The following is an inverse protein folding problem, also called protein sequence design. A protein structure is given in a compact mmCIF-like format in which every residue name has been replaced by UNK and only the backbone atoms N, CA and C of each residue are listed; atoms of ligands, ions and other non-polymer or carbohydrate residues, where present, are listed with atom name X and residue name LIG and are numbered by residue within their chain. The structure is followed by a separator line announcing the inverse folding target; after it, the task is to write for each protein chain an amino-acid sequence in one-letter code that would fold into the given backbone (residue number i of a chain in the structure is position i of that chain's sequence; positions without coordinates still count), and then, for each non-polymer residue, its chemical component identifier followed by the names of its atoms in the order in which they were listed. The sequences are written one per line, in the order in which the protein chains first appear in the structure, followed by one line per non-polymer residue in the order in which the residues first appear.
data_IF_021408850581
#
_entry.id   IF_021408850581
#
_cell.length_a   1.000
_cell.length_b   1.000
_cell.length_c   1.000
_cell.angle_alpha   90.00
_cell.angle_beta   90.00
_cell.angle_gamma   90.00
#
_symmetry.space_group_name_H-M   'P 1'
#
loop_
_entity.id
_entity.type
_entity.pdbx_description
1 polymer ?
#
# COMPACT_ATOMS: atom_id res chain seq x y z
N UNK A 1 -0.26 -7.50 16.24
CA UNK A 1 -1.61 -6.62 16.78
C UNK A 1 -1.36 -5.00 16.06
N UNK A 2 -0.70 -4.44 16.52
CA UNK A 2 -0.07 -3.19 15.63
C UNK A 2 -0.16 -3.18 13.98
N UNK A 3 0.31 -4.18 13.30
CA UNK A 3 0.27 -4.39 12.07
C UNK A 3 -0.65 -4.46 11.24
N UNK A 4 -2.06 -5.52 12.31
CA UNK A 4 -3.22 -5.51 11.73
C UNK A 4 -4.11 -4.17 11.89
N UNK A 5 -3.72 -3.70 13.11
CA UNK A 5 -4.30 -2.52 13.42
C UNK A 5 -4.42 -1.40 12.20
N UNK A 6 -2.94 -1.62 11.94
CA UNK A 6 -2.51 -0.32 10.98
C UNK A 6 -3.31 -0.72 9.44
N UNK A 7 -3.31 -1.98 9.08
CA UNK A 7 -3.75 -2.28 7.73
C UNK A 7 -5.78 -1.76 7.61
N UNK A 8 -5.79 -1.84 8.99
CA UNK A 8 -7.37 -1.92 8.99
C UNK A 8 -7.77 -0.27 9.13
N UNK A 9 -6.63 0.43 9.57
CA UNK A 9 -6.91 1.83 9.18
C UNK A 9 -7.00 2.29 7.87
N UNK A 10 -5.85 1.65 6.96
CA UNK A 10 -5.67 1.86 5.94
C UNK A 10 -6.92 1.72 4.99
N UNK A 11 -7.57 0.40 5.13
CA UNK A 11 -8.95 -0.03 4.71
C UNK A 11 -9.76 1.02 4.83
N UNK A 12 -10.01 1.36 6.47
CA UNK A 12 -11.24 2.41 6.29
C UNK A 12 -10.87 3.51 5.61
N UNK A 13 -10.00 3.88 5.83
CA UNK A 13 -9.54 5.45 5.28
C UNK A 13 -9.32 5.39 3.72
N UNK A 14 -9.00 3.83 2.90
CA UNK A 14 -8.93 4.04 1.61
C UNK A 14 -10.91 4.13 1.30
N UNK A 15 -11.32 3.22 1.99
CA UNK A 15 -12.91 3.27 2.07
C UNK A 15 -13.62 4.48 2.31
N UNK A 16 -13.50 5.22 2.75
CA UNK A 16 -13.97 6.65 3.54
C UNK A 16 -13.98 7.36 2.05
N UNK A 17 -12.41 7.35 1.46
CA UNK A 17 -12.70 8.07 -0.22
C UNK A 17 -13.52 7.99 -0.96
N UNK A 18 -13.55 6.60 -1.05
CA UNK A 18 -14.71 6.18 -2.35
C UNK A 18 -16.06 6.94 -2.08
N UNK A 19 -16.65 7.83 -0.48
CA UNK A 19 -17.60 8.24 -0.22
C UNK A 19 -18.17 9.83 -0.70
N UNK A 20 -16.49 10.40 -1.05
CA UNK A 20 -16.35 11.87 -0.99
C UNK A 20 -16.70 12.22 -2.14
N UNK A 21 -17.27 13.28 -2.21
CA UNK A 21 -18.22 14.17 -3.25
C UNK A 21 -17.58 15.55 -3.54
N UNK A 22 -17.66 16.24 -4.48
CA UNK A 22 -17.33 17.48 -4.53
C UNK A 22 -17.86 18.91 -3.40
N UNK A 23 -18.72 18.44 -2.74
CA UNK A 23 -18.95 19.07 -1.55
C UNK A 23 -18.70 18.78 -0.46
N UNK A 24 -18.06 17.38 -0.27
CA UNK A 24 -17.36 16.78 1.12
C UNK A 24 -16.08 16.57 1.60
N UNK A 25 -15.19 17.78 0.75
CA UNK A 25 -13.99 17.77 0.58
C UNK A 25 -12.90 17.84 1.80
N UNK A 26 -13.56 18.04 3.56
CA UNK A 26 -13.04 18.77 4.78
C UNK A 26 -12.75 17.09 5.06
N UNK A 27 -13.89 16.09 4.70
CA UNK A 27 -14.03 14.77 5.38
C UNK A 27 -12.72 14.09 4.31
N UNK A 28 -12.16 14.44 3.19
CA UNK A 28 -11.50 13.94 2.24
C UNK A 28 -9.92 14.45 3.03
N UNK A 29 -9.90 15.62 3.12
CA UNK A 29 -8.66 15.42 3.83
C UNK A 29 -8.68 14.38 5.22
N UNK A 30 -9.18 14.12 6.12
CA UNK A 30 -9.32 13.63 7.37
C UNK A 30 -9.26 11.83 6.30
N UNK A 31 -9.67 11.28 5.89
CA UNK A 31 -9.53 10.19 5.10
C UNK A 31 -8.29 10.24 4.82
N UNK A 32 -7.53 11.41 4.08
CA UNK A 32 -6.50 10.96 3.42
C UNK A 32 -5.16 11.29 4.68
N UNK A 33 -5.13 11.77 5.70
CA UNK A 33 -4.46 11.99 6.34
C UNK A 33 -4.82 10.36 7.35
N UNK A 34 -5.70 9.85 7.74
CA UNK A 34 -5.84 8.34 8.29
C UNK A 34 -5.23 7.30 7.06
N UNK A 35 -5.18 7.66 5.96
CA UNK A 35 -4.94 6.58 5.21
C UNK A 35 -3.22 6.83 5.08
N UNK A 36 -2.59 8.25 5.10
CA UNK A 36 -1.19 8.75 5.37
C UNK A 36 -0.57 8.22 6.63
N UNK A 37 -1.02 7.77 7.58
CA UNK A 37 -0.55 7.32 9.05
C UNK A 37 -0.85 5.52 8.50
N UNK A 38 -1.67 5.10 8.07
CA UNK A 38 -1.49 3.64 8.34
C UNK A 38 -0.72 3.20 6.90
N UNK A 39 -0.82 4.17 5.83
CA UNK A 39 0.63 3.85 5.52
C UNK A 39 1.96 3.76 5.28
N UNK A 40 2.35 4.83 6.28
CA UNK A 40 3.90 4.91 6.70
C UNK A 40 4.18 3.74 7.76
N UNK A 41 3.41 3.09 8.26
CA UNK A 41 2.92 2.12 9.47
C UNK A 41 3.27 0.66 8.61
N UNK A 42 2.46 0.56 7.57
CA UNK A 42 2.41 -0.75 7.35
C UNK A 42 3.10 -1.20 5.89
N UNK A 43 4.03 -0.24 5.46
CA UNK A 43 4.37 -0.31 4.24
C UNK A 43 5.92 0.05 4.30
N UNK A 44 6.24 0.82 5.65
CA UNK A 44 7.59 1.20 5.51
C UNK A 44 8.00 0.74 7.10
N UNK A 45 7.57 1.01 8.41
CA UNK A 45 7.94 0.39 9.55
C UNK A 45 8.07 -0.70 9.73
N UNK A 46 6.88 -1.43 9.67
CA UNK A 46 6.64 -2.65 9.77
C UNK A 46 7.48 -3.70 9.14
N UNK A 47 7.79 -3.71 7.70
CA UNK A 47 8.50 -4.56 7.43
C UNK A 47 9.94 -4.44 7.40
N UNK A 48 10.50 -2.96 7.76
CA UNK A 48 11.57 -2.85 7.81
C UNK A 48 11.99 -4.03 9.43
N UNK A 49 11.35 -3.79 10.50
CA UNK A 49 11.46 -3.80 11.71
C UNK A 49 11.66 -5.21 11.82
N UNK A 50 10.31 -6.46 10.82
CA UNK A 50 10.49 -7.44 10.67
C UNK A 50 11.71 -7.85 10.21
N UNK A 51 12.12 -7.73 9.05
CA UNK A 51 13.00 -8.11 8.07
C UNK A 51 14.20 -8.31 9.31
N UNK A 52 14.52 -6.97 9.82
CA UNK A 52 15.86 -6.77 11.23
C UNK A 52 15.92 -7.75 11.90
N UNK A 53 14.57 -8.17 12.49
CA UNK A 53 14.65 -9.08 13.55
C UNK A 53 14.79 -10.39 12.89
N UNK A 54 14.39 -10.85 12.04
CA UNK A 54 14.67 -12.35 11.15
C UNK A 54 16.40 -12.53 10.86
N UNK A 55 16.52 -11.32 10.32
CA UNK A 55 17.89 -11.44 9.94
C UNK A 55 18.95 -11.43 10.81
N UNK A 56 18.67 -11.06 12.21
CA UNK A 56 19.21 -11.15 13.63
C UNK A 56 19.18 -12.30 13.64
N UNK A 57 18.12 -12.89 13.89
CA UNK A 57 18.23 -14.40 14.14
C UNK A 57 18.70 -15.46 13.18
N UNK A 58 18.61 -15.56 12.18
CA UNK A 58 19.23 -16.11 10.81
C UNK A 58 20.71 -16.08 10.77
N UNK A 59 21.65 -14.48 11.11
CA UNK A 59 22.32 -14.67 11.64
C UNK A 59 23.26 -15.23 12.02
N UNK A 60 22.21 -15.38 13.84
CA UNK A 60 23.26 -15.74 15.18
C UNK A 60 23.14 -17.72 14.36
N UNK A 61 22.32 -17.87 13.98
CA UNK A 61 21.86 -19.57 13.35
C UNK A 61 23.07 -19.79 12.89
N UNK A 62 23.39 -18.86 11.64
CA UNK A 62 24.49 -19.40 10.80
C UNK A 62 25.75 -18.93 10.54
N UNK A 63 26.03 -17.94 11.56
CA UNK A 63 27.34 -17.42 11.81
C UNK A 63 27.47 -17.09 10.91
N UNK A 64 26.73 -16.12 9.77
CA UNK A 64 26.99 -15.05 8.86
C UNK A 64 26.38 -14.26 8.68
N UNK A 65 26.83 -12.93 8.46
CA UNK A 65 25.92 -11.24 8.31
C UNK A 65 25.20 -11.84 7.17
N UNK A 66 23.41 -11.73 7.12
CA UNK A 66 22.66 -12.20 6.58
C UNK A 66 22.28 -10.91 6.19
N UNK A 67 21.98 -9.56 6.86
CA UNK A 67 21.21 -8.63 7.03
C UNK A 67 21.18 -7.77 5.49
N UNK A 68 22.60 -7.40 5.13
CA UNK A 68 23.08 -6.56 3.62
C UNK A 68 21.95 -7.49 2.80
N UNK A 69 22.16 -8.14 2.78
CA UNK A 69 21.47 -9.54 1.57
C UNK A 69 19.90 -9.22 1.78
N UNK A 70 19.60 -9.09 3.02
CA UNK A 70 17.97 -9.51 3.02
C UNK A 70 17.61 -8.08 2.90
N UNK A 71 18.45 -6.76 3.03
CA UNK A 71 17.65 -5.41 2.80
C UNK A 71 17.83 -5.20 1.27
N UNK A 72 18.72 -5.47 0.82
CA UNK A 72 19.25 -5.55 -0.75
C UNK A 72 17.64 -6.22 -1.57
N UNK A 73 16.91 -7.64 -1.38
CA UNK A 73 16.08 -8.11 -1.77
C UNK A 73 15.35 -7.09 -1.57
N UNK A 74 14.73 -7.16 -0.28
CA UNK A 74 13.20 -5.87 0.06
C UNK A 74 13.43 -4.64 -0.65
N UNK A 75 14.02 -4.11 -1.19
CA UNK A 75 14.50 -3.06 -1.64
C UNK A 75 14.72 -3.20 -3.24
N UNK A 76 15.12 -4.33 -3.71
CA UNK A 76 14.20 -4.95 -4.98
C UNK A 76 13.41 -5.03 -5.47
N UNK A 77 12.06 -5.67 -4.30
CA UNK A 77 10.78 -5.80 -4.34
C UNK A 77 10.09 -4.65 -4.09
N UNK A 78 10.23 -3.79 -3.17
CA UNK A 78 9.66 -2.47 -3.14
C UNK A 78 9.74 -1.92 -4.55
N UNK A 79 11.28 -1.36 -5.17
CA UNK A 79 11.22 -1.26 -6.70
C UNK A 79 10.29 -1.33 -7.66
N UNK A 80 10.21 -2.89 -7.65
CA UNK A 80 9.69 -3.79 -8.34
C UNK A 80 7.64 -3.15 -8.19
N UNK A 81 7.82 -3.02 -7.08
CA UNK A 81 6.25 -2.41 -6.50
C UNK A 81 6.05 -1.39 -7.40
N UNK A 82 6.90 -0.45 -7.06
CA UNK A 82 6.98 0.92 -7.41
C UNK A 82 6.55 0.69 -8.54
N UNK A 83 7.44 0.35 -9.76
CA UNK A 83 7.32 0.00 -11.28
C UNK A 83 5.58 -0.14 -11.71
N UNK A 84 5.40 -1.38 -10.83
CA UNK A 84 3.69 -1.76 -11.17
C UNK A 84 2.96 -0.95 -10.64
N UNK A 85 2.99 -0.10 -9.79
CA UNK A 85 1.83 0.91 -9.29
C UNK A 85 1.94 2.42 -9.75
N UNK A 86 2.95 2.46 -10.59
CA UNK A 86 2.91 3.60 -11.83
C UNK A 86 2.28 3.55 -12.40
N UNK A 87 2.60 1.91 -13.32
CA UNK A 87 1.74 1.78 -14.54
C UNK A 87 0.35 1.63 -14.44
N UNK A 88 -0.28 0.89 -13.30
CA UNK A 88 -1.14 1.02 -12.82
C UNK A 88 -2.43 2.26 -12.54
N UNK A 89 -1.68 3.09 -12.10
CA UNK A 89 -1.81 4.11 -11.96
C UNK A 89 -2.28 5.33 -12.73
N UNK A 90 -0.91 5.50 -13.83
CA UNK A 90 -1.15 6.31 -14.98
C UNK A 90 -2.10 5.38 -16.43
N UNK A 91 -2.74 4.28 -15.72
CA UNK A 91 -3.34 3.82 -17.21
C UNK A 91 -5.06 3.97 -16.16
N UNK A 92 -5.37 3.53 -15.07
CA UNK A 92 -6.28 3.80 -14.40
C UNK A 92 -6.95 5.10 -13.97
N UNK A 93 -6.17 6.10 -13.47
CA UNK A 93 -6.51 7.19 -13.14
C UNK A 93 -6.88 7.88 -14.28
N UNK A 94 -6.54 7.75 -15.62
CA UNK A 94 -7.00 8.34 -16.78
C UNK A 94 -8.23 7.59 -17.60
N UNK A 95 -8.66 6.38 -16.98
CA UNK A 95 -9.76 5.79 -16.92
C UNK A 95 -11.13 6.57 -17.59
N UNK A 96 -11.81 6.38 -18.49
CA UNK A 96 -13.00 6.76 -19.17
C UNK A 96 -12.71 9.23 -19.52
N UNK A 97 -11.29 8.99 -19.68
CA UNK A 97 -10.94 10.34 -20.81
C UNK A 97 -11.21 10.16 -21.75
N UNK A 98 -12.34 10.38 -22.09
CA UNK A 98 -12.48 10.71 -23.92
C UNK A 98 -12.04 12.07 -24.97
N UNK A 99 -10.97 12.25 -24.10
CA UNK A 99 -10.52 13.58 -24.84
C UNK A 99 -9.10 13.01 -25.82
N UNK A 100 -9.11 13.07 -27.19
CA UNK A 100 -8.23 12.45 -28.06
C UNK A 100 -7.24 13.82 -28.36
N UNK A 101 -7.67 15.00 -28.04
CA UNK A 101 -6.30 16.35 -28.28
C UNK A 101 -5.65 16.83 -26.20
N UNK A 102 -4.35 16.13 -26.27
CA UNK A 102 -3.50 16.91 -24.76
C UNK A 102 -3.71 15.87 -23.79
N UNK A 103 -2.96 16.24 -22.69
CA UNK A 103 -3.00 15.87 -21.46
C UNK A 103 -3.73 15.13 -20.78
N UNK A 104 -3.96 13.48 -21.10
CA UNK A 104 -5.03 12.95 -20.58
C UNK A 104 -5.06 13.68 -18.79
N UNK A 105 -6.38 14.21 -18.23
CA UNK A 105 -6.22 13.98 -17.05
C UNK A 105 -6.65 12.75 -16.04
N UNK A 106 -6.75 12.94 -14.59
CA UNK A 106 -7.06 12.16 -14.09
C UNK A 106 -8.85 12.41 -13.76
N UNK A 107 -9.06 11.08 -14.45
CA UNK A 107 -10.81 11.27 -14.03
C UNK A 107 -11.25 11.13 -12.51
N UNK A 108 -12.69 11.86 -12.36
CA UNK A 108 -13.28 11.06 -10.79
C UNK A 108 -13.43 9.02 -11.31
N UNK A 109 -14.13 8.60 -12.30
CA UNK A 109 -14.15 7.47 -12.38
C UNK A 109 -13.05 7.10 -12.11
N UNK A 110 -11.75 7.16 -12.66
CA UNK A 110 -10.50 6.19 -12.50
C UNK A 110 -9.83 6.52 -11.37
N UNK A 111 -9.83 7.57 -10.41
CA UNK A 111 -10.06 7.83 -9.33
C UNK A 111 -10.48 7.00 -8.48
N UNK A 112 -11.74 6.42 -8.49
CA UNK A 112 -12.46 5.71 -8.15
C UNK A 112 -12.79 4.27 -8.24
N UNK A 113 -11.98 3.75 -9.44
CA UNK A 113 -11.90 2.50 -9.78
C UNK A 113 -9.77 1.92 -9.20
N UNK A 114 -9.43 2.90 -9.12
CA UNK A 114 -7.85 2.98 -8.07
C UNK A 114 -8.06 2.85 -6.97
N UNK A 115 -8.82 3.27 -6.52
CA UNK A 115 -9.57 3.34 -4.85
C UNK A 115 -9.87 1.71 -4.83
N UNK A 116 -11.01 1.38 -5.78
CA UNK A 116 -10.99 -0.09 -5.52
C UNK A 116 -10.40 -0.93 -5.71
N UNK A 117 -9.44 -0.67 -6.33
CA UNK A 117 -8.42 -1.87 -7.00
C UNK A 117 -7.35 -1.75 -5.22
N UNK A 118 -6.74 -0.32 -5.19
CA UNK A 118 -6.44 -0.55 -3.60
C UNK A 118 -6.89 -1.17 -2.64
N UNK A 119 -8.55 -1.10 -2.14
CA UNK A 119 -8.96 -1.79 -1.67
C UNK A 119 -8.81 -3.50 -1.56
N UNK A 120 -8.92 -3.81 -2.48
CA UNK A 120 -9.11 -5.33 -3.48
C UNK A 120 -7.62 -5.89 -2.36
N UNK A 121 -6.63 -5.12 -2.89
CA UNK A 121 -5.31 -5.78 -2.35
C UNK A 121 -4.75 -5.17 -1.12
N UNK A 122 -5.47 -4.58 -0.60
CA UNK A 122 -4.97 -4.08 0.83
C UNK A 122 -5.94 -5.14 1.56
N UNK A 123 -7.34 -5.53 1.51
CA UNK A 123 -7.63 -6.82 1.95
C UNK A 123 -7.27 -8.16 1.63
N UNK A 124 -6.86 -8.21 0.24
CA UNK A 124 -5.92 -9.52 0.05
C UNK A 124 -4.75 -9.69 0.89
N UNK A 125 -3.58 -8.83 1.01
CA UNK A 125 -2.74 -8.42 2.32
C UNK A 125 -2.90 -8.84 3.41
N UNK A 126 -3.91 -8.34 4.40
CA UNK A 126 -4.69 -8.67 5.41
C UNK A 126 -5.36 -10.17 5.77
N UNK A 127 -5.55 -10.70 4.54
CA UNK A 127 -6.30 -12.47 4.68
C UNK A 127 -5.30 -13.49 4.21
N UNK A 128 -3.49 -13.21 3.44
CA UNK A 128 -2.76 -13.65 3.64
C UNK A 128 -1.86 -13.67 4.60
N UNK A 129 -1.94 -12.16 5.39
CA UNK A 129 -1.22 -12.44 6.70
C UNK A 129 -1.79 -13.21 7.98
N UNK A 130 -3.18 -13.38 7.56
CA UNK A 130 -3.89 -13.60 8.61
C UNK A 130 -3.55 -15.68 8.95
N UNK A 131 -3.74 -15.72 7.43
CA UNK A 131 -3.32 -17.42 7.33
C UNK A 131 -2.11 -17.79 7.96
N UNK A 132 -0.98 -17.04 7.52
CA UNK A 132 0.18 -17.24 8.00
C UNK A 132 0.13 -17.56 9.45
N UNK A 133 -0.40 -16.64 10.59
CA UNK A 133 -0.33 -16.78 11.63
C UNK A 133 -1.01 -17.58 11.79
N UNK A 134 -1.99 -18.82 11.69
CA UNK A 134 -2.62 -19.73 12.02
C UNK A 134 -1.10 -21.25 12.05
N UNK A 135 -0.47 -21.01 11.28
CA UNK A 135 0.27 -21.97 11.06
C UNK A 135 1.75 -21.91 11.95
#
# INVERSE_FOLDING_TARGET
KVLIADMLLLIVGTFGLLFINKNTSIFAYVFFIICGTGLSGAAFIFPQAMLSEISAKLSETKNVSLEGFMFGIQGMFLKLAFLVQQVVQSTLLVAGNNNTEGVKGATEFGVKVTLVVALILFAASLFFYNLKKED
#
